data_IF_532712139368
#
_entry.id   IF_532712139368
#
_cell.length_a   1.000
_cell.length_b   1.000
_cell.length_c   1.000
_cell.angle_alpha   90.00
_cell.angle_beta   90.00
_cell.angle_gamma   90.00
#
_symmetry.space_group_name_H-M   'P 1'
#
loop_
_entity.id
_entity.type
_entity.pdbx_description
1 polymer ?
#
# COMPACT_ATOMS: atom_id res chain seq x y z
N UNK A 1 -47.95 9.46 -49.34
CA UNK A 1 -46.94 8.30 -48.79
C UNK A 1 -45.93 8.65 -47.62
N UNK A 2 -47.21 8.65 -46.26
CA UNK A 2 -46.53 8.44 -44.95
C UNK A 2 -46.32 7.05 -44.45
N UNK A 3 -46.89 6.20 -44.89
CA UNK A 3 -46.38 5.02 -44.16
C UNK A 3 -44.95 4.32 -44.76
N UNK A 4 -44.34 4.69 -45.75
CA UNK A 4 -43.03 4.18 -45.66
C UNK A 4 -41.97 5.34 -45.07
N UNK A 5 -42.21 6.71 -44.37
CA UNK A 5 -41.42 7.21 -43.36
C UNK A 5 -41.82 6.30 -42.26
N UNK A 6 -42.35 5.58 -41.68
CA UNK A 6 -42.98 5.26 -40.01
C UNK A 6 -42.06 4.13 -39.97
N UNK A 7 -42.24 3.13 -41.68
CA UNK A 7 -41.63 1.98 -41.36
C UNK A 7 -39.97 1.74 -41.52
N UNK A 8 -39.67 2.81 -42.23
CA UNK A 8 -38.13 2.94 -41.99
C UNK A 8 -37.81 3.64 -40.94
N UNK A 9 -38.04 4.62 -39.36
CA UNK A 9 -38.49 5.07 -38.36
C UNK A 9 -38.11 3.69 -37.64
N UNK A 10 -39.63 2.36 -37.44
CA UNK A 10 -39.67 1.44 -37.08
C UNK A 10 -38.21 0.60 -36.82
N UNK A 11 -37.90 0.42 -38.27
CA UNK A 11 -36.59 -0.48 -38.40
C UNK A 11 -35.47 -0.19 -37.65
N UNK A 12 -35.21 1.57 -37.81
CA UNK A 12 -34.25 2.11 -37.52
C UNK A 12 -34.10 1.59 -35.81
N UNK A 13 -34.94 2.12 -35.67
CA UNK A 13 -35.19 1.94 -33.94
C UNK A 13 -35.00 -0.01 -33.28
N UNK A 14 -35.57 -0.44 -34.07
CA UNK A 14 -35.86 -1.82 -33.49
C UNK A 14 -33.82 -2.31 -34.18
N UNK A 15 -33.28 -1.93 -35.04
CA UNK A 15 -32.07 -1.94 -35.34
C UNK A 15 -30.89 -1.67 -34.08
N UNK A 16 -30.61 -0.22 -33.71
CA UNK A 16 -30.76 0.83 -32.62
C UNK A 16 -30.93 -0.08 -31.26
N UNK A 17 -31.88 -0.75 -31.56
CA UNK A 17 -32.29 -1.79 -30.15
C UNK A 17 -31.73 -2.83 -29.29
N UNK A 18 -31.48 -3.45 -30.88
CA UNK A 18 -30.51 -4.60 -30.86
C UNK A 18 -28.88 -4.40 -30.76
N UNK A 19 -28.79 -3.14 -31.61
CA UNK A 19 -27.36 -3.04 -30.96
C UNK A 19 -26.89 -2.66 -29.53
N UNK A 20 -27.66 -2.01 -28.76
CA UNK A 20 -27.46 -1.71 -27.69
C UNK A 20 -27.63 -2.75 -26.50
N UNK A 21 -28.57 -3.90 -26.91
CA UNK A 21 -28.84 -4.68 -26.28
C UNK A 21 -27.51 -5.77 -26.29
N UNK A 22 -26.74 -6.04 -27.50
CA UNK A 22 -25.62 -6.79 -27.79
C UNK A 22 -24.03 -5.71 -26.91
N UNK A 23 -24.21 -4.71 -26.78
CA UNK A 23 -23.57 -4.05 -26.13
C UNK A 23 -23.33 -4.76 -24.27
N UNK A 24 -24.14 -5.09 -23.97
CA UNK A 24 -23.54 -5.51 -22.43
C UNK A 24 -22.60 -7.18 -22.41
N UNK A 25 -21.45 -7.11 -22.67
CA UNK A 25 -21.04 -7.72 -22.93
C UNK A 25 -21.15 -8.50 -21.33
N UNK A 26 -21.57 -10.09 -21.02
CA UNK A 26 -21.20 -10.37 -19.34
C UNK A 26 -20.47 -11.70 -19.60
N UNK A 27 -19.37 -11.62 -20.30
CA UNK A 27 -18.54 -12.80 -20.66
C UNK A 27 -17.25 -12.66 -19.39
N UNK A 28 -17.26 -13.75 -19.05
CA UNK A 28 -15.97 -13.57 -17.85
C UNK A 28 -16.30 -12.86 -16.84
N UNK A 29 -17.30 -12.52 -16.45
CA UNK A 29 -18.06 -11.54 -15.22
C UNK A 29 -18.08 -12.19 -14.46
N UNK A 30 -18.92 -13.74 -14.22
CA UNK A 30 -18.45 -14.79 -12.85
C UNK A 30 -18.70 -15.96 -14.50
N UNK A 31 -17.13 -16.22 -13.64
CA UNK A 31 -16.38 -18.00 -13.73
C UNK A 31 -16.99 -18.75 -13.53
N UNK A 32 -16.78 -20.59 -14.29
CA UNK A 32 -17.38 -21.15 -13.95
C UNK A 32 -15.93 -22.15 -12.59
N UNK A 33 -15.76 -21.53 -11.74
CA UNK A 33 -14.74 -22.01 -10.75
C UNK A 33 -15.58 -21.40 -9.17
N UNK A 34 -14.76 -21.99 -8.18
CA UNK A 34 -15.40 -21.33 -6.95
C UNK A 34 -14.45 -20.29 -6.50
N UNK A 35 -14.70 -18.99 -5.87
CA UNK A 35 -14.56 -17.98 -5.26
C UNK A 35 -14.23 -18.10 -3.44
N UNK A 36 -12.91 -17.65 -3.32
CA UNK A 36 -13.14 -17.35 -1.39
C UNK A 36 -14.55 -17.14 -1.12
N UNK A 37 -15.05 -17.46 -0.35
CA UNK A 37 -16.56 -16.84 0.37
C UNK A 37 -18.03 -17.21 -0.34
N UNK A 38 -17.70 -17.50 -1.84
CA UNK A 38 -18.82 -18.22 -2.50
C UNK A 38 -19.53 -19.82 -1.61
N UNK A 39 -20.37 -19.94 -1.69
CA UNK A 39 -21.55 -20.98 -1.36
C UNK A 39 -20.88 -22.19 -2.42
N UNK A 40 -21.21 -23.16 -1.53
CA UNK A 40 -21.24 -24.30 -2.16
C UNK A 40 -22.36 -25.68 -1.42
N UNK A 41 -22.95 -26.07 -2.89
CA UNK A 41 -23.51 -27.34 -2.12
C UNK A 41 -22.65 -28.71 -1.95
N UNK A 42 -21.54 -28.95 -2.47
CA UNK A 42 -20.56 -29.88 -2.16
C UNK A 42 -20.36 -30.27 -1.19
N UNK A 43 -19.86 -29.20 -0.04
CA UNK A 43 -19.63 -29.28 1.41
C UNK A 43 -20.56 -29.27 2.23
N UNK A 44 -20.91 -29.91 3.41
CA UNK A 44 -21.87 -29.63 4.30
C UNK A 44 -22.35 -28.54 4.93
N UNK A 45 -20.92 -27.92 5.53
CA UNK A 45 -20.90 -26.73 5.85
C UNK A 45 -21.43 -25.44 5.09
N UNK A 46 -21.67 -25.71 3.86
CA UNK A 46 -22.12 -24.56 2.72
C UNK A 46 -21.22 -23.62 2.30
N UNK A 47 -19.65 -23.95 2.38
CA UNK A 47 -18.57 -23.48 2.09
C UNK A 47 -17.25 -23.84 0.83
N UNK A 48 -17.32 -22.84 -0.46
CA UNK A 48 -16.39 -23.83 -0.87
C UNK A 48 -14.95 -23.53 -0.48
N UNK A 49 -14.70 -22.48 0.27
CA UNK A 49 -13.48 -22.53 1.01
C UNK A 49 -13.15 -23.22 1.52
N UNK A 50 -12.09 -23.95 1.84
CA UNK A 50 -11.27 -25.15 3.09
C UNK A 50 -10.36 -24.39 3.74
N UNK A 51 -10.62 -24.19 5.02
CA UNK A 51 -9.20 -24.31 5.73
C UNK A 51 -8.52 -25.14 5.76
N UNK A 52 -6.96 -24.73 5.53
CA UNK A 52 -5.54 -25.31 5.62
C UNK A 52 -5.72 -26.18 6.54
N UNK A 53 -5.10 -27.64 6.13
CA UNK A 53 -4.63 -28.91 6.72
C UNK A 53 -3.96 -28.14 8.16
N UNK A 54 -4.77 -28.36 9.40
CA UNK A 54 -3.60 -28.13 10.70
C UNK A 54 -2.16 -28.55 10.44
N UNK A 55 -1.29 -28.02 11.00
CA UNK A 55 0.10 -27.90 10.77
C UNK A 55 0.95 -28.43 9.84
N UNK A 56 0.41 -27.88 8.47
CA UNK A 56 0.95 -28.16 7.10
C UNK A 56 1.60 -26.80 6.66
N UNK A 57 2.51 -26.63 6.01
CA UNK A 57 2.93 -25.70 5.28
C UNK A 57 3.12 -25.80 3.80
N UNK A 58 2.63 -24.31 3.06
CA UNK A 58 2.21 -24.97 1.82
C UNK A 58 4.05 -25.03 0.54
N UNK A 59 4.05 -25.83 0.07
CA UNK A 59 5.06 -25.97 -0.85
C UNK A 59 5.50 -24.55 -1.41
N UNK A 60 7.17 -24.19 -1.25
CA UNK A 60 8.22 -22.59 -1.27
C UNK A 60 7.24 -21.45 0.30
N UNK A 61 6.81 -21.93 0.82
CA UNK A 61 5.92 -21.08 2.05
C UNK A 61 6.96 -21.72 3.13
N UNK A 62 7.83 -22.27 3.46
CA UNK A 62 8.51 -22.80 4.80
C UNK A 62 9.61 -21.15 5.35
N UNK A 63 8.93 -20.55 6.25
CA UNK A 63 9.64 -19.96 6.61
C UNK A 63 10.41 -19.78 8.05
N UNK A 64 12.36 -20.08 7.68
CA UNK A 64 12.73 -20.93 8.69
C UNK A 64 14.06 -19.56 9.37
N UNK A 65 14.01 -18.46 8.13
CA UNK A 65 14.55 -17.57 9.06
C UNK A 65 13.61 -16.55 9.85
N UNK A 66 13.56 -16.95 11.01
CA UNK A 66 13.01 -15.82 11.94
C UNK A 66 13.06 -14.33 12.27
N UNK A 67 14.34 -14.10 11.89
CA UNK A 67 14.60 -12.39 12.05
C UNK A 67 14.12 -12.26 10.86
N UNK A 68 13.81 -12.12 9.34
CA UNK A 68 13.10 -11.64 8.53
C UNK A 68 11.83 -11.78 8.57
N UNK A 69 11.44 -13.16 9.06
CA UNK A 69 9.67 -13.46 9.12
C UNK A 69 8.86 -12.76 9.77
N UNK A 70 10.06 -12.99 11.60
CA UNK A 70 9.07 -12.48 12.67
C UNK A 70 9.11 -11.15 13.16
N UNK A 71 10.79 -10.60 12.87
CA UNK A 71 11.10 -9.36 13.35
C UNK A 71 11.98 -9.58 14.55
N UNK A 72 12.63 -11.07 15.29
CA UNK A 72 12.80 -11.71 16.03
C UNK A 72 14.30 -12.26 15.83
N UNK A 73 15.23 -12.36 16.82
CA UNK A 73 16.33 -12.99 16.79
C UNK A 73 16.25 -13.66 17.82
N UNK A 74 16.54 -15.07 18.65
CA UNK A 74 16.24 -15.65 19.55
C UNK A 74 14.99 -15.20 20.58
N UNK A 75 13.45 -15.13 19.63
CA UNK A 75 12.84 -14.44 20.53
C UNK A 75 12.45 -13.30 20.67
N UNK A 76 13.71 -12.75 20.48
CA UNK A 76 13.36 -11.02 20.88
C UNK A 76 13.87 -10.00 20.24
N UNK A 77 12.92 -8.85 19.85
CA UNK A 77 13.10 -8.06 19.15
C UNK A 77 14.06 -7.70 18.28
N UNK A 78 14.40 -7.69 17.03
CA UNK A 78 15.63 -7.74 16.62
C UNK A 78 15.98 -5.97 16.10
N UNK A 79 17.17 -5.67 17.05
CA UNK A 79 17.76 -4.04 16.59
C UNK A 79 18.57 -3.90 15.51
N UNK A 80 18.52 -4.84 14.19
CA UNK A 80 19.20 -4.85 12.70
C UNK A 80 18.19 -5.21 12.09
N UNK A 81 18.14 -4.68 10.50
CA UNK A 81 17.30 -4.96 9.40
C UNK A 81 18.23 -6.04 9.62
N UNK A 82 17.44 -7.42 8.63
CA UNK A 82 18.38 -8.42 7.81
C UNK A 82 18.22 -8.66 6.65
N UNK A 83 18.07 -7.32 6.02
CA UNK A 83 18.62 -6.71 4.79
C UNK A 83 19.64 -5.52 4.38
N UNK A 84 20.11 -5.49 3.67
CA UNK A 84 21.02 -3.79 3.58
C UNK A 84 20.06 -3.01 3.57
N UNK A 85 20.29 -1.65 4.10
CA UNK A 85 19.36 -0.62 4.00
C UNK A 85 20.44 0.31 2.47
N UNK A 86 19.29 -0.11 1.48
CA UNK A 86 20.39 0.57 -0.10
C UNK A 86 19.29 1.92 -0.19
N UNK A 87 19.41 2.78 -0.84
CA UNK A 87 18.51 3.80 -1.29
C UNK A 87 17.39 3.09 -2.17
N UNK A 88 17.72 2.19 -2.52
CA UNK A 88 16.30 1.88 -3.22
C UNK A 88 15.35 1.15 -1.92
N UNK A 89 16.12 0.11 -1.26
CA UNK A 89 15.06 -0.11 -0.05
C UNK A 89 14.24 1.08 0.41
N UNK A 90 14.58 2.06 0.77
CA UNK A 90 14.31 3.41 1.48
C UNK A 90 13.38 4.18 0.61
N UNK A 91 13.73 4.15 -0.82
CA UNK A 91 12.50 4.51 -1.81
C UNK A 91 11.41 3.75 -1.83
N UNK A 92 11.72 2.55 -1.25
CA UNK A 92 10.39 1.72 -1.67
C UNK A 92 9.50 1.47 -0.29
N UNK A 93 10.33 2.06 0.96
CA UNK A 93 9.75 2.30 1.98
C UNK A 93 8.92 3.48 2.61
N UNK A 94 9.58 4.20 1.44
CA UNK A 94 9.10 5.72 1.51
C UNK A 94 7.35 5.26 0.49
N UNK A 95 7.66 4.61 -0.64
CA UNK A 95 6.37 4.52 -1.14
C UNK A 95 5.58 3.79 -0.52
N UNK A 96 5.70 2.97 0.15
CA UNK A 96 4.58 2.51 0.82
C UNK A 96 4.24 2.21 1.94
N UNK A 97 5.31 3.42 3.08
CA UNK A 97 4.71 3.97 4.08
C UNK A 97 3.58 5.02 3.24
N UNK A 98 3.80 6.07 2.39
CA UNK A 98 2.66 6.56 1.59
C UNK A 98 1.45 5.78 1.12
N UNK A 99 0.91 5.06 0.73
CA UNK A 99 0.08 3.84 0.40
C UNK A 99 -0.55 3.71 1.82
N UNK A 100 0.61 2.78 2.78
CA UNK A 100 -0.82 2.12 3.69
C UNK A 100 -0.12 3.01 4.83
N UNK A 101 0.68 3.35 5.54
CA UNK A 101 0.92 4.10 6.65
C UNK A 101 0.41 5.82 7.05
N UNK A 102 0.75 6.38 5.68
CA UNK A 102 0.77 7.80 6.47
C UNK A 102 -1.18 8.23 6.19
N UNK A 103 -2.16 7.47 6.16
CA UNK A 103 -3.34 8.35 5.78
C UNK A 103 -3.66 8.03 7.38
N UNK A 104 -2.92 7.19 8.42
CA UNK A 104 -3.40 7.74 9.54
C UNK A 104 -2.17 8.17 10.40
N UNK A 105 -0.49 7.75 9.84
CA UNK A 105 0.05 8.29 11.01
C UNK A 105 0.95 9.72 10.15
N UNK A 106 0.33 10.07 8.99
CA UNK A 106 0.95 11.30 8.11
C UNK A 106 2.23 11.07 7.66
N UNK A 107 2.03 11.69 6.50
CA UNK A 107 3.79 11.68 6.21
C UNK A 107 4.98 11.70 6.59
N UNK A 108 4.48 13.19 7.61
CA UNK A 108 5.57 13.23 8.11
C UNK A 108 5.75 12.44 9.60
N UNK A 109 5.11 11.03 9.97
CA UNK A 109 5.07 10.37 10.82
C UNK A 109 4.75 10.73 12.49
N UNK A 110 3.98 12.17 12.17
CA UNK A 110 3.66 12.81 13.39
C UNK A 110 2.03 12.23 14.12
N UNK A 111 1.40 11.13 13.32
CA UNK A 111 -0.06 11.01 13.85
C UNK A 111 -1.14 11.73 13.49
N UNK A 112 -0.92 12.36 12.54
CA UNK A 112 -2.09 13.83 12.06
C UNK A 112 -2.21 13.03 10.35
N UNK A 113 -2.32 12.00 10.27
CA UNK A 113 -3.11 11.54 8.52
C UNK A 113 -4.51 11.93 8.88
N UNK A 114 -5.27 11.86 7.28
CA UNK A 114 -6.05 12.09 6.76
C UNK A 114 -7.12 11.83 7.55
N UNK A 115 -7.29 10.66 7.80
CA UNK A 115 -8.45 9.93 8.95
C UNK A 115 -8.46 10.17 10.20
N UNK A 116 -7.15 10.68 10.68
CA UNK A 116 -7.31 11.26 12.62
C UNK A 116 -7.44 12.37 12.48
N UNK A 117 -7.90 13.05 11.19
CA UNK A 117 -8.52 14.92 10.86
C UNK A 117 -9.59 14.97 10.79
N UNK A 118 -10.26 13.32 10.78
CA UNK A 118 -11.77 12.97 9.95
C UNK A 118 -12.39 12.34 11.79
N UNK A 119 -11.36 12.48 12.49
CA UNK A 119 -12.34 11.40 13.80
C UNK A 119 -11.82 10.07 14.21
N UNK A 120 -10.50 9.73 13.41
CA UNK A 120 -9.78 8.75 13.96
C UNK A 120 -9.20 8.87 15.23
N UNK A 121 -8.96 7.75 16.04
CA UNK A 121 -8.26 7.87 17.31
C UNK A 121 -6.89 8.31 16.84
N UNK A 122 -5.90 9.50 17.25
CA UNK A 122 -4.69 9.54 16.58
C UNK A 122 -3.61 8.67 17.41
N UNK A 123 -2.48 8.03 16.36
CA UNK A 123 -1.59 7.25 16.61
C UNK A 123 -0.57 7.98 17.17
N UNK A 124 0.53 7.57 18.05
CA UNK A 124 1.59 8.28 18.66
C UNK A 124 2.37 8.40 17.39
N UNK A 125 3.13 9.46 17.92
CA UNK A 125 3.92 9.76 17.21
C UNK A 125 5.55 8.99 17.03
N UNK A 126 5.86 8.67 15.81
CA UNK A 126 7.20 7.78 15.79
C UNK A 126 8.00 8.79 15.97
N UNK A 127 8.41 10.38 16.34
CA UNK A 127 9.19 10.70 17.07
C UNK A 127 9.59 11.22 18.22
N UNK A 128 8.38 10.21 18.91
CA UNK A 128 8.77 9.74 20.78
C UNK A 128 9.99 9.13 20.82
N UNK A 129 10.69 9.87 22.01
CA UNK A 129 11.99 8.31 22.49
C UNK A 129 11.52 7.48 22.87
N UNK A 130 10.72 6.77 23.11
CA UNK A 130 10.00 5.47 23.39
C UNK A 130 10.08 4.93 21.90
N UNK A 131 10.01 5.24 20.64
CA UNK A 131 9.53 4.80 19.37
C UNK A 131 11.22 4.95 18.69
N UNK A 132 11.68 6.45 18.92
CA UNK A 132 13.24 6.44 18.88
C UNK A 132 13.93 5.01 19.33
N UNK A 133 14.07 4.94 20.24
CA UNK A 133 14.65 3.80 21.13
C UNK A 133 14.27 2.79 20.83
N UNK A 134 13.41 2.07 20.29
CA UNK A 134 12.28 0.87 20.17
C UNK A 134 13.08 0.01 18.95
N UNK A 135 13.59 -1.10 19.04
CA UNK A 135 14.26 -1.97 17.85
C UNK A 135 13.61 -1.46 16.69
N UNK A 136 14.19 -2.22 15.92
CA UNK A 136 13.20 -2.03 14.28
C UNK A 136 12.28 -3.12 14.42
N UNK A 137 12.87 -4.47 14.65
CA UNK A 137 11.75 -5.29 14.43
C UNK A 137 10.65 -5.08 15.46
N UNK A 138 10.48 -4.08 16.39
CA UNK A 138 9.26 -3.26 17.10
C UNK A 138 8.33 -3.27 16.10
N UNK A 139 8.66 -2.37 14.94
CA UNK A 139 8.17 -2.33 13.67
C UNK A 139 7.68 -3.16 13.02
N UNK A 140 8.47 -3.99 12.30
CA UNK A 140 7.89 -5.16 11.53
C UNK A 140 6.79 -5.96 12.77
N UNK A 141 7.20 -6.26 13.96
CA UNK A 141 6.15 -6.89 14.57
C UNK A 141 4.44 -6.18 14.76
N UNK A 142 4.92 -4.43 14.62
CA UNK A 142 3.52 -4.29 14.71
C UNK A 142 2.66 -4.27 13.83
N UNK A 143 3.55 -4.25 12.37
CA UNK A 143 2.94 -4.19 11.08
C UNK A 143 2.53 -5.68 11.13
N UNK A 144 3.01 -6.84 11.76
CA UNK A 144 2.48 -8.10 11.36
C UNK A 144 1.09 -8.30 12.13
N UNK A 145 1.37 -7.52 13.32
CA UNK A 145 0.56 -8.33 14.42
C UNK A 145 -0.81 -7.53 14.66
N UNK A 146 -0.27 -6.33 14.61
CA UNK A 146 -1.14 -5.27 14.51
C UNK A 146 -0.98 -4.61 15.90
N UNK A 147 -1.73 -3.23 16.85
CA UNK A 147 -0.97 -3.19 18.05
C UNK A 147 -2.22 -2.30 18.78
N UNK A 148 -2.97 -2.55 19.59
CA UNK A 148 -4.33 -2.22 20.03
C UNK A 148 -5.29 -1.48 18.92
N UNK A 149 -5.19 -0.25 18.89
CA UNK A 149 -6.36 -0.02 17.76
C UNK A 149 -5.98 -0.09 15.83
N UNK A 150 -4.32 -0.49 16.21
CA UNK A 150 -4.07 -1.23 14.67
C UNK A 150 -4.25 -2.24 13.84
N UNK A 151 -4.88 -2.59 13.29
CA UNK A 151 -4.79 -3.50 12.99
C UNK A 151 -3.47 -4.54 11.80
N UNK A 152 -3.34 -5.38 11.90
CA UNK A 152 -2.32 -5.78 11.50
C UNK A 152 -2.46 -5.92 9.52
N UNK A 153 -1.02 -5.57 9.16
CA UNK A 153 -0.76 -5.15 7.92
C UNK A 153 -0.45 -6.71 7.22
N UNK A 154 -0.33 -8.01 7.33
CA UNK A 154 0.25 -8.75 6.97
C UNK A 154 0.07 -9.65 5.74
N UNK A 155 -1.57 -9.35 5.55
CA UNK A 155 -2.38 -9.52 4.15
C UNK A 155 -1.84 -8.82 3.19
N UNK A 156 -1.91 -7.17 3.49
CA UNK A 156 -1.27 -6.11 2.14
C UNK A 156 -0.63 -5.67 2.29
N UNK A 157 0.58 -5.76 3.10
CA UNK A 157 2.11 -5.83 2.89
C UNK A 157 2.92 -6.66 3.01
N UNK A 158 3.23 -7.10 2.19
CA UNK A 158 4.65 -8.78 2.13
C UNK A 158 5.39 -8.20 2.89
N UNK A 159 6.43 -9.40 3.48
CA UNK A 159 7.34 -9.17 4.51
C UNK A 159 8.58 -8.65 3.98
N UNK A 160 9.53 -8.64 2.24
CA UNK A 160 9.91 -7.56 2.00
C UNK A 160 9.79 -5.78 2.29
N UNK A 161 8.56 -5.87 2.00
CA UNK A 161 7.78 -4.45 1.77
C UNK A 161 7.46 -3.56 3.35
N UNK A 162 7.14 -4.27 4.44
CA UNK A 162 7.71 -4.35 5.99
C UNK A 162 8.73 -4.25 6.07
N UNK A 163 9.37 -4.99 6.01
CA UNK A 163 11.30 -4.25 6.03
C UNK A 163 11.59 -2.71 5.13
N UNK A 164 11.20 -2.42 4.40
CA UNK A 164 11.19 -1.43 3.64
C UNK A 164 10.65 -0.26 4.26
N UNK A 165 9.57 -0.37 4.93
CA UNK A 165 9.00 0.45 5.89
C UNK A 165 9.67 0.40 7.26
N UNK A 166 10.15 -0.29 7.86
CA UNK A 166 10.50 0.03 9.27
C UNK A 166 12.39 0.30 8.57
N UNK A 167 12.73 0.26 7.75
CA UNK A 167 13.96 1.11 7.33
C UNK A 167 13.44 2.62 6.89
N UNK A 168 12.81 2.52 6.31
CA UNK A 168 12.31 3.85 6.06
C UNK A 168 11.68 4.76 7.30
N UNK A 169 11.14 4.24 8.22
CA UNK A 169 10.57 5.10 9.76
C UNK A 169 11.95 5.40 10.64
N UNK A 170 13.03 4.33 10.61
CA UNK A 170 14.56 5.16 10.71
C UNK A 170 15.03 6.05 10.14
N UNK A 171 14.83 6.67 8.68
CA UNK A 171 15.56 7.56 8.34
C UNK A 171 14.29 9.04 8.77
N UNK A 172 12.96 8.34 8.53
CA UNK A 172 12.20 9.34 8.62
C UNK A 172 12.33 9.93 10.36
N UNK A 173 12.41 9.07 11.07
CA UNK A 173 12.94 9.70 12.46
C UNK A 173 14.40 10.44 12.80
N UNK A 174 15.73 10.07 11.77
CA UNK A 174 16.49 10.83 11.43
C UNK A 174 16.12 11.95 11.15
N UNK A 175 15.36 12.28 10.12
CA UNK A 175 15.44 13.23 9.45
C UNK A 175 14.53 14.86 10.58
N UNK A 176 14.13 14.50 11.55
CA UNK A 176 13.45 15.35 12.10
C UNK A 176 14.57 15.70 13.48
N UNK A 177 15.57 14.41 13.43
CA UNK A 177 16.56 14.85 15.03
C UNK A 177 17.91 14.59 14.46
N UNK A 178 18.03 14.95 13.20
CA UNK A 178 19.59 14.75 12.69
C UNK A 178 20.48 16.29 13.35
N UNK A 179 21.86 15.70 13.46
CA UNK A 179 22.54 16.58 14.15
C UNK A 179 23.57 17.27 13.22
N UNK A 180 24.50 17.66 12.65
CA UNK A 180 25.76 18.07 12.03
C UNK A 180 27.06 16.88 11.99
N UNK A 181 26.86 15.83 13.31
CA UNK A 181 27.29 14.78 12.94
C UNK A 181 26.74 13.49 12.25
N UNK A 182 25.77 13.27 12.23
CA UNK A 182 25.15 12.60 11.47
C UNK A 182 25.09 12.63 9.80
N UNK A 183 25.92 13.97 9.50
CA UNK A 183 26.09 14.27 8.13
C UNK A 183 27.66 13.73 8.09
N UNK A 184 28.08 13.12 6.66
CA UNK A 184 29.31 12.67 6.47
C UNK A 184 30.00 13.78 5.84
N UNK A 185 31.73 14.15 6.95
CA UNK A 185 32.14 14.94 6.80
C UNK A 185 32.81 15.51 5.26
N UNK A 186 32.54 14.79 4.37
CA UNK A 186 32.90 15.43 3.39
C UNK A 186 31.44 16.70 2.64
N UNK A 187 30.27 15.99 2.94
CA UNK A 187 29.14 16.95 3.36
C UNK A 187 28.70 17.69 3.74
N UNK A 188 29.44 17.87 4.88
CA UNK A 188 29.40 18.91 6.18
C UNK A 188 29.60 20.42 5.72
N UNK A 189 30.57 20.63 4.68
CA UNK A 189 30.66 21.97 4.10
C UNK A 189 29.73 22.59 3.33
N UNK A 190 28.46 21.68 3.09
CA UNK A 190 27.37 22.25 2.11
C UNK A 190 26.29 22.44 2.96
N UNK A 191 26.28 22.22 4.08
CA UNK A 191 25.36 22.39 4.98
C UNK A 191 25.23 24.12 5.09
N UNK A 192 26.52 24.74 4.88
CA UNK A 192 26.66 26.33 5.20
C UNK A 192 26.29 27.06 4.22
N UNK A 193 26.36 26.27 2.39
CA UNK A 193 26.10 27.13 1.42
C UNK A 193 24.84 27.44 1.39
N UNK A 194 24.41 28.66 0.79
CA UNK A 194 23.24 29.28 0.54
C UNK A 194 22.52 27.93 -0.45
N UNK A 195 21.29 27.84 0.24
CA UNK A 195 20.11 26.89 -0.59
C UNK A 195 20.51 27.61 -1.87
N UNK A 196 20.85 26.54 -3.25
CA UNK A 196 21.21 26.97 -4.64
C UNK A 196 19.44 26.69 -5.32
N UNK A 197 18.62 27.94 -5.72
CA UNK A 197 16.99 27.84 -5.93
C UNK A 197 16.94 26.53 -6.91
N UNK A 198 17.80 25.81 -7.29
CA UNK A 198 17.37 25.19 -8.19
C UNK A 198 17.46 23.41 -7.59
N UNK A 199 17.05 23.05 -6.25
CA UNK A 199 17.22 21.84 -5.63
C UNK A 199 15.59 21.50 -5.31
N UNK A 200 14.55 22.92 -5.53
CA UNK A 200 13.48 22.41 -5.56
C UNK A 200 11.88 22.20 -6.85
N UNK A 201 12.71 21.92 -7.90
CA UNK A 201 11.61 22.22 -8.83
C UNK A 201 11.55 21.09 -10.04
N UNK A 202 12.51 19.59 -9.16
CA UNK A 202 12.61 18.61 -9.85
C UNK A 202 11.58 17.27 -9.41
N UNK A 203 10.04 17.73 -8.65
CA UNK A 203 9.66 16.07 -8.71
C UNK A 203 8.03 16.98 -9.07
N UNK A 204 7.33 17.73 -9.64
CA UNK A 204 5.75 18.02 -9.66
C UNK A 204 5.94 18.65 -10.87
N UNK A 205 5.92 17.88 -11.63
CA UNK A 205 5.23 18.23 -13.15
C UNK A 205 5.58 16.41 -14.06
N UNK A 206 4.61 15.74 -13.91
CA UNK A 206 3.93 14.87 -14.90
C UNK A 206 2.96 13.72 -14.05
N UNK A 207 1.91 14.25 -14.17
CA UNK A 207 0.89 13.58 -13.93
C UNK A 207 -0.43 14.64 -14.04
N UNK A 208 -0.80 14.88 -15.31
CA UNK A 208 -2.05 16.03 -15.29
C UNK A 208 -1.75 17.15 -16.61
N UNK A 209 -1.99 15.80 -17.87
CA UNK A 209 -2.57 16.48 -18.62
C UNK A 209 -2.39 15.29 -20.21
N UNK A 210 -4.09 14.61 -20.11
CA UNK A 210 -4.45 14.10 -21.02
C UNK A 210 -6.04 14.89 -21.05
N UNK A 211 -5.86 15.63 -22.36
CA UNK A 211 -7.05 16.56 -22.38
C UNK A 211 -8.69 15.73 -22.87
N UNK A 212 -9.38 16.41 -22.55
CA UNK A 212 -10.61 15.73 -23.00
C UNK A 212 -11.29 16.78 -23.94
N UNK A 213 -11.09 16.57 -25.03
CA UNK A 213 -11.42 16.86 -26.46
C UNK A 213 -12.55 16.78 -26.44
N UNK A 214 -13.69 17.98 -26.53
CA UNK A 214 -15.14 17.98 -26.88
C UNK A 214 -14.99 17.79 -28.41
N UNK A 215 -15.69 16.65 -28.65
CA UNK A 215 -16.40 16.89 -30.13
C UNK A 215 -17.63 16.71 -29.57
N UNK A 216 -17.90 18.18 -30.14
CA UNK A 216 -19.32 18.25 -29.98
C UNK A 216 -20.16 17.67 -31.58
N UNK A 217 -20.99 17.25 -31.56
CA UNK A 217 -22.35 17.14 -32.83
C UNK A 217 -23.36 16.25 -31.92
#
# INVERSE_FOLDING_TARGET
>A
MPGKLHRLGVLSAVVASSVLAGACRQDMHDNPRYEPLEASTFFTDGHAYRVPVAHTVARGSIRTDEHLYTGKIGGQLADALPVAATPELLARGHERFNVFCSPCHGRTGRGDGMVVRRGFRRPPTFHSDRLRSAPVGYFFDVMTNGFGAMQDYSAQVPVPDRWAIAAYLRALQISQHATVADVPAEKRASLDAPATAEDGAGEHAEHGAAGHEKQGH
#
